data_IF_033214512276
#
_entry.id   IF_033214512276
#
_cell.length_a   1.000
_cell.length_b   1.000
_cell.length_c   1.000
_cell.angle_alpha   90.00
_cell.angle_beta   90.00
_cell.angle_gamma   90.00
#
_symmetry.space_group_name_H-M   'P 1'
#
loop_
_entity.id
_entity.type
_entity.pdbx_description
1 polymer ?
#
# COMPACT_ATOMS: atom_id res chain seq x y z
N UNK A 1 3.86 26.84 -37.70
CA UNK A 1 3.48 26.78 -36.16
C UNK A 1 2.60 25.60 -36.08
N UNK A 2 3.69 24.39 -35.56
CA UNK A 2 2.66 23.29 -35.40
C UNK A 2 2.13 23.86 -33.96
N UNK A 3 0.69 23.10 -33.60
CA UNK A 3 0.23 23.70 -32.14
C UNK A 3 1.11 22.40 -31.58
N UNK A 4 1.17 22.85 -30.36
CA UNK A 4 2.19 22.12 -29.32
C UNK A 4 0.98 21.09 -28.26
N UNK A 5 0.48 19.82 -28.79
CA UNK A 5 -0.39 19.16 -28.15
C UNK A 5 0.26 18.89 -26.85
N UNK A 6 0.36 19.63 -25.89
CA UNK A 6 0.60 19.40 -24.60
C UNK A 6 -0.86 18.89 -24.19
N UNK A 7 -1.47 18.23 -24.35
CA UNK A 7 -2.70 17.46 -23.55
C UNK A 7 -2.35 17.13 -22.43
N UNK A 8 -2.16 17.72 -21.53
CA UNK A 8 -2.04 17.48 -19.94
C UNK A 8 -2.70 15.97 -19.88
N UNK A 9 -1.78 14.68 -20.11
CA UNK A 9 -2.06 14.00 -19.58
C UNK A 9 -3.08 13.78 -18.34
N UNK A 10 -3.94 14.14 -17.99
CA UNK A 10 -4.81 14.12 -16.22
C UNK A 10 -4.69 12.83 -16.01
N UNK A 11 -3.98 12.96 -15.12
CA UNK A 11 -3.30 11.60 -14.02
C UNK A 11 -4.18 11.17 -13.23
N UNK A 12 -4.97 10.23 -13.17
CA UNK A 12 -6.24 10.24 -12.28
C UNK A 12 -5.22 9.66 -10.90
N UNK A 13 -5.57 10.41 -9.66
CA UNK A 13 -4.81 10.20 -8.36
C UNK A 13 -6.10 9.88 -7.19
N UNK A 14 -6.03 8.24 -6.84
CA UNK A 14 -6.77 7.42 -6.16
C UNK A 14 -6.11 7.69 -4.59
N UNK A 15 -6.95 8.28 -3.62
CA UNK A 15 -6.21 8.34 -1.97
C UNK A 15 -7.21 7.21 -1.54
N UNK A 16 -6.94 6.37 -1.16
CA UNK A 16 -7.47 5.78 0.21
C UNK A 16 -7.90 6.16 1.05
N UNK A 17 -9.30 6.07 1.87
CA UNK A 17 -9.83 6.34 2.91
C UNK A 17 -9.72 5.20 3.97
N UNK A 18 -8.74 5.28 4.74
CA UNK A 18 -8.82 4.18 5.82
C UNK A 18 -9.86 5.00 6.76
N UNK A 19 -10.41 3.83 7.79
CA UNK A 19 -10.61 3.80 8.86
C UNK A 19 -10.24 4.57 10.15
N UNK A 20 -10.88 5.10 10.70
CA UNK A 20 -9.55 5.57 12.06
C UNK A 20 -8.90 4.78 12.59
N UNK A 21 -8.93 3.71 13.32
CA UNK A 21 -7.99 2.54 13.47
C UNK A 21 -6.98 2.21 12.73
N UNK A 22 -6.83 2.11 11.56
CA UNK A 22 -5.86 2.10 10.86
C UNK A 22 -5.03 3.42 10.48
N UNK A 23 -6.16 4.64 10.22
CA UNK A 23 -5.26 6.07 10.38
C UNK A 23 -4.04 6.10 12.06
N UNK A 24 -4.88 5.84 12.62
CA UNK A 24 -4.17 5.82 14.44
C UNK A 24 -2.98 5.18 14.38
N UNK A 25 -3.41 3.66 13.71
CA UNK A 25 -1.82 2.92 13.55
C UNK A 25 -0.51 3.40 12.61
N UNK A 26 -1.11 4.60 11.60
CA UNK A 26 0.25 5.14 10.85
C UNK A 26 0.64 5.86 11.81
N UNK A 27 0.14 7.10 12.73
CA UNK A 27 0.58 7.92 13.57
C UNK A 27 1.01 6.95 14.62
N UNK A 28 1.40 5.89 15.28
CA UNK A 28 1.91 5.36 16.12
C UNK A 28 3.18 4.37 15.81
N UNK A 29 2.87 4.40 14.14
CA UNK A 29 4.21 3.39 13.54
C UNK A 29 5.49 3.82 14.67
N UNK A 30 5.99 5.44 14.38
CA UNK A 30 7.32 5.79 15.00
C UNK A 30 7.34 5.36 16.42
N UNK A 31 6.06 5.10 17.33
CA UNK A 31 6.33 4.74 18.89
C UNK A 31 6.60 3.29 18.72
N UNK A 32 5.84 2.45 17.86
CA UNK A 32 6.23 1.01 18.02
C UNK A 32 7.57 0.66 17.55
N UNK A 33 8.32 1.47 16.63
CA UNK A 33 9.46 1.04 15.98
C UNK A 33 10.30 1.38 17.49
N UNK A 34 10.64 2.99 17.91
CA UNK A 34 10.97 3.02 19.13
C UNK A 34 10.38 2.09 20.75
N UNK A 35 9.39 1.44 20.64
CA UNK A 35 9.11 0.09 21.81
C UNK A 35 10.06 -0.80 21.48
N UNK A 36 10.19 -1.66 19.55
CA UNK A 36 10.59 -2.67 19.49
C UNK A 36 12.29 -2.13 19.70
N UNK A 37 12.93 -0.76 19.24
CA UNK A 37 14.01 -1.12 19.96
C UNK A 37 14.55 -1.25 21.28
N UNK A 38 13.79 -0.03 22.02
CA UNK A 38 13.84 -0.35 23.85
C UNK A 38 13.54 -2.03 24.50
N UNK A 39 12.66 -2.90 23.18
CA UNK A 39 12.64 -4.19 23.51
C UNK A 39 14.21 -5.17 24.12
N UNK A 40 14.58 -4.81 22.68
CA UNK A 40 15.78 -5.23 22.26
C UNK A 40 17.02 -5.00 23.04
N UNK A 41 17.06 -3.76 23.49
CA UNK A 41 18.01 -3.15 24.13
C UNK A 41 18.05 -3.47 25.36
N UNK A 42 16.70 -4.13 26.18
CA UNK A 42 16.34 -4.56 27.18
C UNK A 42 16.96 -5.96 27.56
N UNK A 43 16.29 -6.52 26.29
CA UNK A 43 16.46 -8.04 26.32
C UNK A 43 18.19 -8.59 26.13
N UNK A 44 19.01 -7.09 25.52
CA UNK A 44 20.44 -7.33 25.75
C UNK A 44 21.36 -7.24 27.17
N UNK A 45 20.49 -5.94 27.87
CA UNK A 45 20.70 -6.02 29.22
C UNK A 45 20.26 -6.53 30.38
N UNK A 46 19.55 -7.67 30.01
CA UNK A 46 18.79 -8.05 31.27
C UNK A 46 19.80 -9.72 31.29
N UNK A 47 19.63 -10.22 32.41
CA UNK A 47 19.78 -11.53 32.46
C UNK A 47 18.28 -12.78 31.93
N UNK A 48 17.27 -12.06 32.01
CA UNK A 48 16.06 -12.82 31.80
C UNK A 48 15.62 -12.26 30.45
N UNK A 49 16.39 -12.59 29.45
CA UNK A 49 15.78 -12.65 27.90
C UNK A 49 14.92 -12.66 27.27
N UNK A 50 13.93 -13.88 27.63
CA UNK A 50 12.93 -14.63 26.91
C UNK A 50 11.56 -13.63 27.10
N UNK A 51 11.30 -13.10 28.13
CA UNK A 51 10.02 -12.07 27.80
C UNK A 51 10.42 -10.88 26.81
N UNK A 52 10.80 -10.39 27.07
CA UNK A 52 11.36 -9.57 26.25
C UNK A 52 11.84 -9.45 24.57
N UNK A 53 12.11 -11.38 24.28
CA UNK A 53 12.54 -11.62 23.24
C UNK A 53 10.87 -11.03 22.24
N UNK A 54 10.17 -12.63 23.15
CA UNK A 54 8.50 -11.96 22.20
C UNK A 54 7.98 -11.05 22.37
N UNK A 55 8.42 -9.86 23.43
CA UNK A 55 7.78 -8.59 22.94
C UNK A 55 8.26 -7.84 21.51
N UNK A 56 9.28 -8.26 21.64
CA UNK A 56 10.50 -7.36 20.07
C UNK A 56 9.90 -8.55 18.97
N UNK A 57 9.61 -9.67 19.05
CA UNK A 57 8.91 -10.15 17.82
C UNK A 57 7.92 -10.01 17.48
N UNK A 58 6.65 -9.88 18.33
CA UNK A 58 5.29 -9.10 18.38
C UNK A 58 5.38 -7.88 17.52
N UNK A 59 6.09 -6.97 18.09
CA UNK A 59 5.89 -5.71 17.45
C UNK A 59 6.84 -5.67 16.23
N UNK A 60 7.89 -6.31 16.31
CA UNK A 60 9.01 -6.51 14.44
C UNK A 60 7.83 -6.79 13.66
N UNK A 61 6.88 -8.21 14.38
CA UNK A 61 5.88 -8.57 12.95
C UNK A 61 4.67 -7.74 12.75
N UNK A 62 4.58 -6.77 13.50
CA UNK A 62 3.25 -5.60 13.50
C UNK A 62 4.01 -4.25 12.54
N UNK A 63 5.48 -3.88 12.63
CA UNK A 63 6.08 -2.54 12.25
C UNK A 63 5.96 -2.97 10.78
N UNK A 64 6.94 -4.72 10.76
CA UNK A 64 6.91 -5.15 9.09
C UNK A 64 5.42 -5.10 8.66
N UNK A 65 4.65 -5.77 9.27
CA UNK A 65 3.43 -6.16 8.45
C UNK A 65 2.71 -4.50 7.91
N UNK A 66 3.02 -3.92 8.55
CA UNK A 66 2.05 -2.48 8.22
C UNK A 66 2.36 -1.62 6.94
N UNK A 67 3.47 -1.34 6.89
CA UNK A 67 3.96 -0.76 5.51
C UNK A 67 3.53 -1.46 4.08
N UNK A 68 3.70 -3.04 4.45
CA UNK A 68 3.07 -3.88 3.01
C UNK A 68 1.47 -3.73 2.34
N UNK A 69 0.52 -3.20 3.77
CA UNK A 69 -0.81 -3.31 3.57
C UNK A 69 -1.13 -2.17 2.95
N UNK A 70 -0.51 -0.58 3.56
CA UNK A 70 -1.42 0.61 3.60
C UNK A 70 -0.53 1.55 2.48
N UNK A 71 -1.36 1.88 1.11
CA UNK A 71 -0.81 2.67 0.58
C UNK A 71 -1.37 4.33 1.13
N UNK A 72 -0.42 5.30 0.92
CA UNK A 72 -0.60 6.24 0.48
C UNK A 72 -1.51 7.04 -0.62
N UNK A 73 -1.44 6.82 -2.05
CA UNK A 73 -2.06 6.88 -2.88
C UNK A 73 -1.74 5.44 -4.18
N UNK A 74 -3.05 5.89 -4.63
CA UNK A 74 -2.54 5.05 -6.46
C UNK A 74 -2.72 6.90 -7.56
N UNK A 75 -1.38 6.17 -8.33
CA UNK A 75 -1.59 7.44 -9.68
C UNK A 75 -1.90 6.78 -10.57
N UNK A 76 -2.68 7.22 -11.66
CA UNK A 76 -3.00 6.22 -12.69
C UNK A 76 -2.46 7.04 -14.04
N UNK A 77 -1.14 6.70 -15.12
CA UNK A 77 -0.65 7.08 -16.00
C UNK A 77 -0.25 6.05 -17.16
N UNK A 78 0.59 5.95 -17.11
CA UNK A 78 1.34 5.15 -18.08
C UNK A 78 0.85 3.56 -17.27
N UNK A 79 1.11 3.54 -15.89
CA UNK A 79 0.46 2.76 -15.08
C UNK A 79 0.32 2.92 -14.03
N UNK A 80 0.26 1.92 -12.83
CA UNK A 80 -0.52 2.26 -11.55
C UNK A 80 0.77 2.16 -10.16
N UNK A 81 1.39 3.92 -10.42
CA UNK A 81 2.28 3.99 -9.32
C UNK A 81 1.77 3.88 -7.77
N UNK A 82 1.94 3.13 -6.87
CA UNK A 82 1.52 2.54 -5.49
C UNK A 82 2.48 3.82 -4.63
N UNK A 83 2.09 4.44 -4.23
CA UNK A 83 2.54 5.55 -3.08
C UNK A 83 2.45 5.05 -1.69
N UNK A 84 3.52 4.22 -1.11
CA UNK A 84 3.11 3.71 0.25
C UNK A 84 3.96 4.65 1.60
N UNK A 85 3.30 4.29 2.70
CA UNK A 85 3.70 5.36 3.62
C UNK A 85 5.14 5.70 3.73
N UNK A 86 5.65 3.62 4.11
CA UNK A 86 7.13 3.69 4.48
C UNK A 86 8.14 2.96 3.51
N UNK A 87 7.76 2.83 2.10
CA UNK A 87 8.15 2.15 1.40
C UNK A 87 8.39 2.85 0.52
N UNK A 88 9.40 2.38 -0.68
CA UNK A 88 10.05 3.53 -1.77
C UNK A 88 8.00 3.19 -2.85
N UNK A 89 8.05 4.42 -3.97
CA UNK A 89 6.60 3.88 -4.35
C UNK A 89 7.51 2.79 -5.34
N UNK A 90 6.25 1.98 -5.62
CA UNK A 90 5.96 0.71 -6.53
C UNK A 90 5.37 0.97 -7.68
N UNK A 91 5.81 0.77 -9.12
CA UNK A 91 4.88 1.27 -10.85
C UNK A 91 4.18 -0.75 -10.60
N UNK A 92 3.76 -0.93 -10.89
CA UNK A 92 2.73 -2.15 -11.62
C UNK A 92 2.17 -1.62 -13.04
N UNK A 93 2.80 -2.27 -14.24
CA UNK A 93 2.10 -2.21 -15.33
C UNK A 93 1.24 -2.78 -15.60
N UNK A 94 0.00 -2.09 -16.20
CA UNK A 94 -1.33 -2.60 -16.88
C UNK A 94 -1.22 -3.77 -17.28
N UNK A 95 -0.21 -4.13 -18.09
CA UNK A 95 0.16 -5.46 -18.56
C UNK A 95 0.29 -6.87 -17.80
N UNK A 96 0.68 -6.08 -16.33
CA UNK A 96 0.63 -7.07 -15.13
C UNK A 96 -0.26 -7.23 -14.38
N UNK A 97 -1.28 -6.43 -14.68
CA UNK A 97 -2.53 -6.95 -13.95
C UNK A 97 -3.51 -7.78 -14.12
N UNK A 98 -3.62 -8.80 -13.00
CA UNK A 98 -4.34 -10.18 -13.59
C UNK A 98 -5.89 -10.05 -13.48
N UNK A 99 -6.16 -9.86 -12.50
CA UNK A 99 -7.56 -9.64 -11.68
C UNK A 99 -8.26 -8.64 -10.63
N UNK A 100 -9.07 -8.43 -10.52
CA UNK A 100 -9.83 -7.42 -9.43
C UNK A 100 -10.57 -8.28 -8.70
N UNK A 101 -10.33 -8.84 -7.38
CA UNK A 101 -10.94 -9.21 -6.51
C UNK A 101 -11.36 -8.47 -5.51
N UNK A 102 -12.30 -9.26 -4.26
CA UNK A 102 -12.36 -8.55 -3.05
C UNK A 102 -11.60 -8.62 -2.32
N UNK A 103 -10.45 -8.89 -2.49
CA UNK A 103 -9.14 -8.30 -1.10
C UNK A 103 -8.60 -7.40 -2.14
N UNK A 104 -8.50 -6.75 -3.59
CA UNK A 104 -7.30 -6.17 -4.11
C UNK A 104 -7.32 -6.77 -5.50
N UNK A 105 -6.41 -5.46 -5.81
CA UNK A 105 -6.08 -5.77 -7.34
C UNK A 105 -4.21 -7.00 -7.60
N UNK A 106 -4.74 -7.36 -8.17
CA UNK A 106 -3.99 -8.46 -8.37
C UNK A 106 -3.17 -8.88 -9.30
N UNK A 107 -1.85 -8.40 -9.08
CA UNK A 107 -1.27 -8.30 -10.05
C UNK A 107 0.38 -9.55 -10.18
N UNK A 108 0.90 -9.71 -11.46
CA UNK A 108 2.20 -11.10 -11.21
C UNK A 108 3.18 -10.96 -10.39
N UNK A 109 3.37 -9.59 -10.11
CA UNK A 109 4.52 -9.15 -8.95
C UNK A 109 3.77 -8.81 -7.76
N UNK A 110 2.69 -9.39 -7.14
CA UNK A 110 1.83 -8.49 -6.29
C UNK A 110 0.80 -8.02 -6.38
N UNK A 111 0.13 -7.14 -5.78
CA UNK A 111 -0.92 -6.43 -5.94
C UNK A 111 -1.27 -4.96 -4.77
N UNK A 112 -2.58 -4.47 -4.90
CA UNK A 112 -2.71 -3.54 -4.48
C UNK A 112 -3.90 -3.94 -3.25
N UNK A 113 -3.82 -4.07 -2.18
CA UNK A 113 -4.97 -4.58 -1.12
C UNK A 113 -6.01 -3.21 -0.80
N UNK A 114 -7.30 -3.94 -0.79
CA UNK A 114 -8.25 -2.95 -0.89
C UNK A 114 -9.47 -3.01 0.41
N UNK A 115 -8.66 -4.30 1.05
CA UNK A 115 -10.13 -4.87 2.11
C UNK A 115 -10.52 -3.63 3.36
N UNK A 116 -9.21 -2.92 3.82
CA UNK A 116 -9.63 -2.12 4.43
C UNK A 116 -9.78 -0.68 4.46
N UNK A 117 -9.95 -0.35 2.51
CA UNK A 117 -10.51 0.75 2.49
C UNK A 117 -11.81 1.20 1.83
N UNK A 118 -12.11 2.77 2.62
CA UNK A 118 -13.95 3.06 2.67
C UNK A 118 -14.20 2.76 1.16
N UNK A 119 -13.54 3.94 0.82
CA UNK A 119 -13.93 3.78 -0.84
C UNK A 119 -13.36 3.07 -1.94
N UNK A 120 -13.30 1.54 -1.59
CA UNK A 120 -13.09 0.82 -2.56
C UNK A 120 -13.76 0.87 -3.76
N UNK A 121 -15.11 1.91 -4.17
CA UNK A 121 -15.91 1.67 -4.86
C UNK A 121 -15.44 2.55 -6.16
N UNK A 122 -14.88 3.56 -5.59
CA UNK A 122 -13.81 4.67 -6.34
C UNK A 122 -12.87 4.07 -6.77
N UNK A 123 -11.85 3.45 -6.88
CA UNK A 123 -11.03 2.43 -7.14
C UNK A 123 -11.56 1.70 -7.86
N UNK A 124 -12.41 0.97 -7.34
CA UNK A 124 -12.93 -0.48 -8.61
C UNK A 124 -13.87 0.23 -9.78
N UNK A 125 -13.94 1.84 -10.08
CA UNK A 125 -14.13 2.04 -11.13
C UNK A 125 -13.07 2.99 -11.82
N UNK A 126 -12.34 3.14 -11.43
CA UNK A 126 -11.38 3.48 -12.16
C UNK A 126 -10.56 2.18 -12.82
N UNK A 127 -10.90 1.66 -12.21
CA UNK A 127 -10.15 -0.19 -13.13
C UNK A 127 -11.13 -0.41 -14.03
N UNK A 128 -12.42 -0.28 -13.95
CA UNK A 128 -13.58 -0.66 -14.89
C UNK A 128 -13.17 0.06 -16.15
N UNK A 129 -12.75 1.00 -16.13
CA UNK A 129 -13.13 2.51 -17.04
C UNK A 129 -11.38 2.10 -17.75
N UNK A 130 -10.71 2.01 -17.04
CA UNK A 130 -9.38 1.45 -17.65
C UNK A 130 -9.33 0.07 -18.52
N UNK A 131 -10.23 -0.79 -17.87
CA UNK A 131 -10.49 -1.69 -18.73
C UNK A 131 -11.28 -1.64 -20.18
N UNK A 132 -12.44 -0.77 -19.67
CA UNK A 132 -13.29 -0.15 -20.88
C UNK A 132 -12.36 0.93 -22.21
N UNK A 133 -11.10 1.43 -21.62
CA UNK A 133 -10.13 1.69 -22.84
C UNK A 133 -9.05 1.10 -22.92
N UNK A 134 -9.43 -0.14 -22.90
CA UNK A 134 -8.15 -1.60 -23.46
C UNK A 134 -7.34 -1.30 -22.94
N UNK A 135 -7.08 -0.88 -21.85
CA UNK A 135 -5.58 -0.56 -21.23
C UNK A 135 -5.42 -1.42 -20.08
N UNK A 136 -6.05 -1.70 -19.81
CA UNK A 136 -5.67 -3.51 -18.71
C UNK A 136 -6.80 -4.68 -19.06
N UNK A 137 -6.45 -6.09 -19.30
CA UNK A 137 -6.93 -6.64 -19.52
C UNK A 137 -6.98 -7.67 -18.21
N UNK A 138 -8.25 -7.83 -17.69
CA UNK A 138 -9.15 -8.60 -16.42
C UNK A 138 -8.72 -10.22 -17.01
N UNK A 139 -8.22 -10.79 -16.09
CA UNK A 139 -8.80 -12.56 -16.73
C UNK A 139 -10.06 -12.57 -16.11
N UNK A 140 -11.00 -13.48 -17.20
CA UNK A 140 -11.97 -13.44 -17.15
C UNK A 140 -12.01 -14.95 -16.29
#
# INVERSE_FOLDING_TARGET
MTPSNNATKQETVFKPRYPLRIRMTVYLYPIGVLACIFFIAMAIASRSIFPYIIYAVIFAFTVVSMPMILFREARFGEGITLRRYFLPPRVIKYEDVVDLTQRGLVAKRGGIPLTNVENRSEFEKIIRRLVAQRKIKLRK
#
